data_IF_566806164129
#
_entry.id   IF_566806164129
#
_cell.length_a   1.000
_cell.length_b   1.000
_cell.length_c   1.000
_cell.angle_alpha   90.00
_cell.angle_beta   90.00
_cell.angle_gamma   90.00
#
_symmetry.space_group_name_H-M   'P 1'
#
loop_
_entity.id
_entity.type
_entity.pdbx_description
1 polymer ?
#
# COMPACT_ATOMS: atom_id res chain seq x y z
N UNK A 1 21.40 6.48 -31.37
CA UNK A 1 21.62 6.77 -30.34
C UNK A 1 20.77 8.42 -29.37
N UNK A 2 19.57 7.32 -28.73
CA UNK A 2 19.96 6.82 -28.04
C UNK A 2 18.21 6.11 -27.21
N UNK A 3 18.31 5.03 -27.48
CA UNK A 3 17.02 3.98 -27.04
C UNK A 3 17.60 3.80 -25.50
N UNK A 4 17.55 4.59 -24.50
CA UNK A 4 18.60 4.27 -22.90
C UNK A 4 16.86 4.56 -22.40
N UNK A 5 15.61 4.09 -22.33
CA UNK A 5 14.78 3.79 -21.09
C UNK A 5 14.46 2.39 -21.02
N UNK A 6 14.63 1.36 -21.58
CA UNK A 6 14.30 0.38 -21.11
C UNK A 6 14.98 -0.29 -19.73
N UNK A 7 14.86 0.41 -18.41
CA UNK A 7 14.64 0.33 -17.07
C UNK A 7 13.68 0.34 -16.25
N UNK A 8 12.18 -0.03 -16.68
CA UNK A 8 11.02 -0.75 -15.80
C UNK A 8 10.53 0.86 -15.39
N UNK A 9 9.26 1.05 -15.97
CA UNK A 9 8.48 1.84 -15.03
C UNK A 9 7.82 0.78 -13.74
N UNK A 10 8.88 0.30 -13.08
CA UNK A 10 8.48 -0.57 -11.50
C UNK A 10 7.84 0.90 -10.90
N UNK A 11 6.76 1.07 -11.00
CA UNK A 11 5.71 2.20 -10.85
C UNK A 11 5.77 1.75 -9.05
N UNK A 12 6.31 3.02 -8.07
CA UNK A 12 6.50 2.95 -6.45
C UNK A 12 5.26 2.36 -6.34
N UNK A 13 5.30 1.43 -5.81
CA UNK A 13 3.89 0.80 -5.31
C UNK A 13 3.73 0.77 -4.09
N UNK A 14 3.04 1.82 -4.13
CA UNK A 14 1.89 2.42 -2.55
C UNK A 14 0.67 1.97 -1.75
N UNK A 15 1.02 1.51 -0.71
CA UNK A 15 -0.60 0.58 -0.68
C UNK A 15 -0.80 1.88 0.85
N UNK A 16 -2.04 2.30 0.65
CA UNK A 16 -2.43 3.46 1.84
C UNK A 16 -3.80 2.17 3.04
N UNK A 17 -3.30 2.56 4.23
CA UNK A 17 -4.51 1.64 5.35
C UNK A 17 -5.21 2.57 5.18
N UNK A 18 -6.48 2.84 5.36
CA UNK A 18 -7.90 3.77 5.43
C UNK A 18 -8.42 3.42 6.39
N UNK A 19 -9.02 3.81 8.18
CA UNK A 19 -10.05 3.07 8.47
C UNK A 19 -11.56 3.85 8.33
N UNK A 20 -11.90 3.08 8.44
CA UNK A 20 -13.74 3.62 9.21
C UNK A 20 -14.10 4.21 10.51
N UNK A 21 -13.98 3.99 11.08
CA UNK A 21 -13.93 4.12 12.69
C UNK A 21 -14.98 5.15 13.05
N UNK A 22 -15.11 6.22 12.32
CA UNK A 22 -15.53 7.53 12.46
C UNK A 22 -16.54 8.21 11.77
N UNK A 23 -17.23 7.23 10.64
CA UNK A 23 -17.85 7.98 9.05
C UNK A 23 -16.67 8.54 8.82
N UNK A 24 -15.64 8.97 8.74
CA UNK A 24 -14.88 9.40 7.50
C UNK A 24 -13.36 8.44 7.84
N UNK A 25 -12.95 8.67 6.45
CA UNK A 25 -12.19 7.53 5.93
C UNK A 25 -10.77 8.17 6.34
N UNK A 26 -9.87 7.66 7.28
CA UNK A 26 -8.76 8.67 8.03
C UNK A 26 -7.96 7.50 7.47
N UNK A 27 -6.43 7.76 6.65
CA UNK A 27 -5.55 6.88 6.54
C UNK A 27 -4.94 7.27 7.78
N UNK A 28 -4.34 5.90 8.15
CA UNK A 28 -3.90 5.55 9.80
C UNK A 28 -2.49 4.95 9.10
N UNK A 29 -1.80 4.34 8.27
CA UNK A 29 -0.72 3.94 7.93
C UNK A 29 -0.54 4.16 6.54
N UNK A 30 0.75 3.98 5.53
CA UNK A 30 1.02 3.46 4.89
C UNK A 30 2.36 2.17 4.35
N UNK A 31 2.07 1.70 3.12
CA UNK A 31 3.27 0.89 2.84
C UNK A 31 3.63 1.40 1.74
N UNK A 32 4.94 1.62 1.37
CA UNK A 32 5.56 2.01 0.24
C UNK A 32 6.71 0.74 0.20
N UNK A 33 6.87 0.28 -1.65
CA UNK A 33 8.11 -0.13 -1.97
C UNK A 33 8.66 0.09 -3.34
N UNK A 34 9.71 0.24 -3.41
CA UNK A 34 10.56 0.57 -4.32
C UNK A 34 11.26 -0.70 -5.24
N UNK A 35 11.52 -0.48 -6.28
CA UNK A 35 12.47 -2.13 -7.10
C UNK A 35 13.82 -1.72 -6.14
N UNK A 36 14.86 -2.87 -5.75
CA UNK A 36 15.80 -2.48 -5.40
C UNK A 36 15.82 -2.10 -3.40
N UNK A 37 14.92 -1.95 -3.35
CA UNK A 37 14.29 -1.39 -1.61
C UNK A 37 13.84 -2.31 -0.95
N UNK A 38 13.59 -2.72 0.14
CA UNK A 38 12.31 -3.39 0.95
C UNK A 38 11.20 -2.29 0.82
N UNK A 39 10.35 -2.97 1.53
CA UNK A 39 8.72 -2.25 1.64
C UNK A 39 9.27 -1.29 2.93
N UNK A 40 9.03 -0.15 3.17
CA UNK A 40 8.98 0.61 4.10
C UNK A 40 7.60 1.19 4.53
N UNK A 41 7.44 0.76 5.65
CA UNK A 41 6.08 1.13 6.47
C UNK A 41 6.17 2.92 7.27
N UNK A 42 4.96 4.02 7.14
CA UNK A 42 4.79 4.76 7.80
C UNK A 42 3.74 4.70 8.52
N UNK A 43 3.40 4.81 9.75
CA UNK A 43 2.45 4.63 10.59
C UNK A 43 1.96 6.09 10.78
N UNK A 44 0.59 6.44 10.73
CA UNK A 44 0.22 7.90 10.51
C UNK A 44 -0.51 8.41 11.97
N UNK A 45 -0.76 6.99 12.55
CA UNK A 45 -1.77 6.86 13.75
C UNK A 45 -1.39 5.33 14.47
N UNK A 46 -0.51 5.19 15.40
CA UNK A 46 -0.39 4.18 16.23
C UNK A 46 -1.18 3.54 16.61
N UNK A 47 -2.64 3.70 17.09
CA UNK A 47 -3.79 3.28 17.38
C UNK A 47 -4.06 2.43 16.48
N UNK A 48 -4.68 2.91 15.07
CA UNK A 48 -5.52 2.05 14.01
C UNK A 48 -4.32 1.50 12.98
N UNK A 49 -3.25 2.37 12.97
CA UNK A 49 -1.88 1.70 12.51
C UNK A 49 -0.92 0.41 13.05
N UNK A 50 -1.16 -0.04 14.18
CA UNK A 50 -0.75 -1.38 15.37
C UNK A 50 -0.63 -2.01 14.11
N UNK A 51 -1.82 -2.43 13.25
CA UNK A 51 -2.42 -3.92 12.23
C UNK A 51 -0.72 -3.51 11.41
N UNK A 52 -0.97 -2.41 10.85
CA UNK A 52 0.15 -2.43 9.56
C UNK A 52 1.64 -2.57 10.00
N UNK A 53 1.67 -2.25 11.37
CA UNK A 53 2.80 -2.37 11.88
C UNK A 53 3.22 -4.01 12.30
N UNK A 54 2.16 -4.50 12.62
CA UNK A 54 2.28 -6.41 13.23
C UNK A 54 2.51 -6.95 11.78
N UNK A 55 1.96 -6.30 10.92
CA UNK A 55 2.09 -7.02 9.20
C UNK A 55 3.41 -6.54 8.59
N UNK A 56 3.94 -5.89 8.88
CA UNK A 56 5.32 -5.10 8.30
C UNK A 56 6.18 -5.92 9.47
N UNK A 57 5.91 -6.44 10.29
CA UNK A 57 7.09 -7.20 11.69
C UNK A 57 6.80 -8.55 11.22
N UNK A 58 5.17 -9.28 11.29
CA UNK A 58 5.41 -10.54 11.58
C UNK A 58 4.94 -11.18 10.18
N UNK A 59 4.67 -10.22 9.21
CA UNK A 59 4.28 -10.99 7.44
C UNK A 59 2.58 -10.85 7.31
N UNK A 60 2.40 -10.80 6.25
CA UNK A 60 0.77 -10.83 5.96
C UNK A 60 0.37 -12.58 5.94
N UNK A 61 -0.52 -12.47 6.96
CA UNK A 61 -1.26 -13.92 6.67
C UNK A 61 -1.90 -14.33 5.30
N UNK A 62 -1.70 -15.10 4.63
CA UNK A 62 -2.06 -15.83 3.27
C UNK A 62 -2.04 -17.23 3.51
N UNK A 63 -3.33 -16.89 2.96
CA UNK A 63 -3.69 -19.00 2.81
C UNK A 63 -3.18 -19.77 4.58
N UNK A 64 -2.27 -20.52 3.93
CA UNK A 64 -2.01 -20.78 5.44
C UNK A 64 -0.42 -20.65 5.57
N UNK A 65 0.16 -19.95 4.83
CA UNK A 65 1.42 -19.02 5.20
C UNK A 65 1.42 -17.76 5.49
N UNK A 66 2.96 -17.00 5.72
CA UNK A 66 2.91 -15.51 5.82
C UNK A 66 3.74 -14.92 4.64
N UNK A 67 3.44 -13.76 4.25
CA UNK A 67 4.37 -13.16 2.79
C UNK A 67 5.08 -11.79 4.00
N UNK A 68 6.56 -12.16 4.39
CA UNK A 68 6.94 -11.29 4.92
C UNK A 68 7.44 -9.80 3.86
N UNK A 69 8.05 -8.84 4.36
CA UNK A 69 8.06 -7.27 3.77
C UNK A 69 8.75 -7.74 2.65
N UNK A 70 10.17 -8.58 2.69
CA UNK A 70 11.08 -8.59 1.70
C UNK A 70 10.17 -9.48 0.33
N UNK A 71 9.59 -9.73 0.50
CA UNK A 71 8.73 -10.21 -0.74
C UNK A 71 8.24 -9.15 -1.70
N UNK A 72 8.24 -8.26 -1.13
CA UNK A 72 8.39 -6.78 -1.83
C UNK A 72 6.79 -6.85 -2.33
N UNK A 73 7.10 -7.06 -3.82
CA UNK A 73 5.39 -6.89 -4.29
C UNK A 73 4.52 -8.02 -4.19
N UNK A 74 5.04 -9.08 -3.52
CA UNK A 74 3.88 -10.01 -3.25
C UNK A 74 3.52 -10.09 -1.43
N UNK A 75 4.25 -8.74 -0.87
CA UNK A 75 3.67 -8.40 0.18
C UNK A 75 2.77 -7.41 -0.36
N UNK A 76 2.61 -6.73 -0.88
CA UNK A 76 1.75 -5.45 -1.50
C UNK A 76 0.45 -5.82 -1.83
N UNK A 77 0.59 -6.79 -3.06
CA UNK A 77 -0.54 -8.19 -3.00
C UNK A 77 -1.24 -8.77 -2.10
N UNK A 78 -0.83 -9.09 -1.10
CA UNK A 78 -1.20 -9.93 -0.02
C UNK A 78 -1.75 -8.82 0.95
N UNK A 79 -1.45 -7.84 0.89
CA UNK A 79 -2.17 -6.57 1.60
C UNK A 79 -3.24 -6.26 1.03
N UNK A 80 -3.61 -5.80 -0.05
CA UNK A 80 -4.69 -5.88 -1.23
C UNK A 80 -5.67 -6.37 -0.84
N UNK A 81 -5.13 -8.32 -1.32
CA UNK A 81 -5.87 -9.55 -1.25
C UNK A 81 -6.99 -9.71 0.17
N UNK A 82 -5.96 -9.56 0.89
CA UNK A 82 -6.48 -9.61 2.56
C UNK A 82 -7.25 -9.14 2.83
N UNK A 83 -7.62 -7.51 2.81
CA UNK A 83 -7.78 -6.75 3.41
C UNK A 83 -9.17 -6.41 3.27
N UNK A 84 -10.18 -6.74 2.79
CA UNK A 84 -11.71 -6.47 2.51
C UNK A 84 -12.51 -6.79 3.92
N UNK A 85 -11.76 -6.26 5.02
CA UNK A 85 -12.69 -5.90 6.53
C UNK A 85 -13.45 -5.04 6.93
N UNK A 86 -14.49 -5.18 7.28
CA UNK A 86 -15.65 -4.36 7.48
C UNK A 86 -15.02 -3.03 7.76
N UNK A 87 -14.12 -2.95 8.31
CA UNK A 87 -13.44 -1.45 9.03
C UNK A 87 -11.86 -0.92 8.62
N UNK A 88 -11.34 -1.63 7.78
CA UNK A 88 -10.25 -1.67 7.45
C UNK A 88 -9.80 -1.65 6.09
N UNK A 89 -9.69 -0.60 4.95
CA UNK A 89 -9.22 -0.66 3.49
C UNK A 89 -7.95 -0.49 3.41
N UNK A 90 -7.52 -1.36 2.15
CA UNK A 90 -5.95 -1.20 1.79
C UNK A 90 -6.15 -0.41 0.36
N UNK A 91 -5.53 0.84 -0.05
CA UNK A 91 -6.37 1.37 -1.24
C UNK A 91 -4.81 1.53 -2.29
N UNK A 92 -4.71 0.96 -3.18
CA UNK A 92 -3.31 0.95 -4.08
C UNK A 92 -3.62 2.55 -4.80
N UNK A 93 -2.60 3.12 -4.03
CA UNK A 93 -2.03 4.40 -4.85
C UNK A 93 -1.07 4.58 -5.55
N UNK A 94 -0.74 3.30 -5.93
CA UNK A 94 0.91 3.31 -7.10
C UNK A 94 1.02 4.08 -8.36
N UNK A 95 -0.58 4.63 -8.49
CA UNK A 95 -0.47 5.34 -10.57
C UNK A 95 -0.85 6.51 -9.98
N UNK A 96 -1.47 7.39 -8.81
CA UNK A 96 -1.40 8.32 -8.67
C UNK A 96 -0.39 9.31 -8.33
N UNK A 97 0.30 9.50 -9.54
CA UNK A 97 0.98 10.80 -9.85
C UNK A 97 -0.39 12.19 -10.15
N UNK A 98 -0.90 12.28 -9.64
CA UNK A 98 -1.46 13.63 -9.96
C UNK A 98 -2.93 13.41 -10.83
N UNK A 99 -3.98 13.21 -10.72
CA UNK A 99 -5.01 13.23 -11.51
C UNK A 99 -5.91 14.05 -10.34
N UNK A 100 -5.98 15.41 -9.95
CA UNK A 100 -6.25 16.38 -9.68
C UNK A 100 -7.60 16.42 -10.87
N UNK A 101 -8.96 15.52 -10.20
CA UNK A 101 -10.07 15.86 -10.94
C UNK A 101 -10.61 17.32 -11.28
N UNK A 102 -9.92 17.87 -12.61
CA UNK A 102 -10.62 18.61 -13.23
C UNK A 102 -12.12 18.69 -13.94
N UNK A 103 -13.18 18.74 -13.17
CA UNK A 103 -14.42 19.33 -13.67
C UNK A 103 -15.29 19.13 -15.09
N UNK A 104 -15.96 17.91 -14.78
CA UNK A 104 -16.26 17.81 -15.52
C UNK A 104 -17.34 19.21 -16.04
N UNK A 105 -17.87 20.17 -16.49
CA UNK A 105 -18.55 20.56 -17.62
C UNK A 105 -18.62 20.83 -19.04
N UNK A 106 -19.51 20.13 -19.68
CA UNK A 106 -20.32 20.49 -20.99
C UNK A 106 -20.00 21.68 -21.94
#
# INVERSE_FOLDING_TARGET
MNQEAGMTEQALTRVALYTFAQHTNRRVAEFRWQPGQAVSLTVLDPEWGALAQDFYDNGVPVGAGRVPPEAGPEFMRALLQRFRMSYYKFVDESGSAGESTGTTSR
#
